data_IF_942850203414
#
_entry.id   IF_942850203414
#
_cell.length_a   1.000
_cell.length_b   1.000
_cell.length_c   1.000
_cell.angle_alpha   90.00
_cell.angle_beta   90.00
_cell.angle_gamma   90.00
#
_symmetry.space_group_name_H-M   'P 1'
#
loop_
_entity.id
_entity.type
_entity.pdbx_description
1 polymer ?
#
# COMPACT_ATOMS: atom_id res chain seq x y z
N UNK A 1 61.94 50.64 -34.17
CA UNK A 1 61.47 50.52 -32.82
C UNK A 1 60.11 49.69 -33.37
N UNK A 2 60.15 48.44 -33.44
CA UNK A 2 59.35 47.22 -33.75
C UNK A 2 58.16 47.24 -32.50
N UNK A 3 56.97 47.54 -32.29
CA UNK A 3 55.46 47.26 -31.84
C UNK A 3 55.57 45.68 -31.33
N UNK A 4 55.99 45.01 -30.68
CA UNK A 4 55.58 43.90 -30.31
C UNK A 4 53.88 43.34 -29.76
N UNK A 5 52.92 42.87 -30.76
CA UNK A 5 51.45 43.31 -29.94
C UNK A 5 51.24 41.37 -29.47
N UNK A 6 50.95 41.68 -28.40
CA UNK A 6 50.63 40.38 -27.57
C UNK A 6 49.21 39.76 -27.69
N UNK A 7 49.55 38.67 -27.99
CA UNK A 7 47.95 38.32 -28.59
C UNK A 7 47.06 37.57 -26.86
N UNK A 8 45.60 38.48 -26.44
CA UNK A 8 44.70 38.26 -25.79
C UNK A 8 44.30 37.25 -25.53
N UNK A 9 44.22 36.06 -24.97
CA UNK A 9 43.81 34.56 -25.01
C UNK A 9 42.37 35.07 -23.87
N UNK A 10 41.95 34.61 -24.12
CA UNK A 10 40.28 35.18 -23.91
C UNK A 10 40.26 33.06 -23.65
N UNK A 11 40.49 33.35 -21.73
CA UNK A 11 39.84 31.33 -21.19
C UNK A 11 38.39 31.73 -20.96
N UNK A 12 37.67 30.60 -22.02
CA UNK A 12 36.79 30.40 -21.42
C UNK A 12 36.49 29.67 -20.50
N UNK A 13 36.01 29.91 -19.57
CA UNK A 13 35.87 28.96 -18.15
C UNK A 13 34.31 28.69 -18.63
N UNK A 14 34.31 27.00 -18.77
CA UNK A 14 33.00 26.67 -19.51
C UNK A 14 32.74 26.48 -17.76
N UNK A 15 31.99 27.30 -16.91
CA UNK A 15 30.85 26.95 -15.52
C UNK A 15 30.13 25.58 -15.93
N UNK A 16 30.45 24.38 -15.81
CA UNK A 16 29.88 23.36 -16.03
C UNK A 16 28.54 23.38 -14.25
N UNK A 17 27.52 23.83 -14.83
CA UNK A 17 26.62 23.76 -13.88
C UNK A 17 26.62 22.67 -13.47
N UNK A 18 26.57 21.73 -12.28
CA UNK A 18 26.67 20.59 -11.47
C UNK A 18 25.27 20.95 -10.98
N UNK A 19 23.87 20.75 -11.86
CA UNK A 19 22.86 20.93 -11.52
C UNK A 19 22.68 20.07 -10.38
N UNK A 20 21.97 21.30 -8.92
CA UNK A 20 22.18 20.76 -8.09
C UNK A 20 20.96 19.38 -8.15
N UNK A 21 21.45 18.27 -7.47
CA UNK A 21 20.47 16.94 -7.13
C UNK A 21 19.68 17.38 -6.16
N UNK A 22 18.64 17.83 -6.22
CA UNK A 22 17.51 18.78 -5.54
C UNK A 22 17.27 17.47 -4.83
N UNK A 23 17.64 17.62 -3.10
CA UNK A 23 17.38 16.86 -2.33
C UNK A 23 15.70 16.58 -1.97
N UNK A 24 15.36 15.34 -2.30
CA UNK A 24 13.72 15.10 -2.48
C UNK A 24 13.15 15.45 -0.67
N UNK A 25 12.05 16.16 -1.19
CA UNK A 25 11.50 16.90 -0.32
C UNK A 25 10.52 16.62 0.98
N UNK A 26 10.23 17.15 1.68
CA UNK A 26 9.01 16.97 2.59
C UNK A 26 7.73 16.45 1.94
N UNK A 27 7.10 16.62 1.07
CA UNK A 27 6.46 16.73 0.67
C UNK A 27 6.41 15.50 -0.61
N UNK A 28 6.85 15.29 -1.38
CA UNK A 28 7.60 14.26 -2.22
C UNK A 28 7.74 13.04 -1.16
N UNK A 29 8.68 13.21 -0.37
CA UNK A 29 8.43 12.05 1.14
C UNK A 29 6.86 11.62 1.39
N UNK A 30 6.21 11.99 1.66
CA UNK A 30 4.36 12.09 1.62
C UNK A 30 3.86 11.12 0.73
N UNK A 31 4.69 11.72 -0.84
CA UNK A 31 3.57 11.05 -1.72
C UNK A 31 4.74 9.50 -1.85
N UNK A 32 5.67 9.64 -1.65
CA UNK A 32 6.20 8.39 -2.12
C UNK A 32 6.04 7.07 -0.75
N UNK A 33 6.14 7.94 0.53
CA UNK A 33 4.76 6.76 1.65
C UNK A 33 3.93 6.42 1.83
N UNK A 34 2.73 7.66 0.65
CA UNK A 34 1.48 7.09 0.64
C UNK A 34 1.57 6.27 -0.38
N UNK A 35 2.60 6.14 -1.44
CA UNK A 35 2.28 5.26 -2.91
C UNK A 35 3.06 3.83 -2.40
N UNK A 36 4.04 4.08 -1.71
CA UNK A 36 4.95 2.64 -1.67
C UNK A 36 4.02 1.42 -0.30
N UNK A 37 2.93 2.25 0.75
CA UNK A 37 2.21 1.91 1.46
C UNK A 37 0.86 1.76 0.62
N UNK A 38 0.48 1.94 -0.42
CA UNK A 38 -0.80 1.54 -1.48
C UNK A 38 -0.31 0.20 -1.65
N UNK A 39 0.98 0.05 -2.39
CA UNK A 39 1.17 -1.08 -2.90
C UNK A 39 1.28 -2.59 -1.92
N UNK A 40 1.61 -2.29 -0.45
CA UNK A 40 1.01 -3.00 0.39
C UNK A 40 -0.44 -3.40 0.26
N UNK A 41 -1.47 -2.95 0.15
CA UNK A 41 -2.65 -2.55 -0.62
C UNK A 41 -2.72 -3.47 -1.93
N UNK A 42 -2.49 -3.57 -2.62
CA UNK A 42 -2.34 -4.17 -4.01
C UNK A 42 -2.03 -5.72 -3.86
N UNK A 43 -1.06 -5.58 -3.03
CA UNK A 43 -0.52 -7.26 -2.80
C UNK A 43 -1.74 -7.80 -2.19
N UNK A 44 -2.71 -7.39 -1.23
CA UNK A 44 -3.52 -8.14 -0.55
C UNK A 44 -4.77 -8.02 -1.44
N UNK A 45 -5.10 -6.97 -2.00
CA UNK A 45 -6.05 -6.97 -3.34
C UNK A 45 -6.02 -7.80 -4.11
N UNK A 46 -5.21 -8.07 -4.83
CA UNK A 46 -4.73 -8.91 -6.06
C UNK A 46 -5.09 -10.45 -5.50
N UNK A 47 -4.65 -10.88 -4.43
CA UNK A 47 -4.78 -12.35 -3.76
C UNK A 47 -6.50 -12.46 -3.64
N UNK A 48 -6.89 -11.42 -2.66
CA UNK A 48 -8.44 -10.78 -2.84
C UNK A 48 -9.10 -11.47 -3.66
N UNK A 49 -8.69 -10.78 -4.94
CA UNK A 49 -9.46 -10.94 -6.24
C UNK A 49 -9.39 -12.28 -7.06
N UNK A 50 -8.11 -12.83 -7.07
CA UNK A 50 -8.13 -14.19 -7.34
C UNK A 50 -8.55 -15.08 -6.10
N UNK A 51 -9.07 -15.13 -5.22
CA UNK A 51 -9.48 -15.84 -4.11
C UNK A 51 -11.09 -15.81 -4.14
N UNK A 52 -11.34 -14.87 -4.64
CA UNK A 52 -13.13 -14.05 -5.16
C UNK A 52 -13.33 -15.56 -6.34
N UNK A 53 -12.17 -15.48 -7.26
CA UNK A 53 -12.56 -16.17 -8.62
C UNK A 53 -12.64 -17.56 -8.20
N UNK A 54 -11.88 -17.80 -7.40
CA UNK A 54 -11.67 -19.51 -6.58
C UNK A 54 -12.73 -19.85 -5.89
N UNK A 55 -13.66 -18.70 -5.43
CA UNK A 55 -14.85 -18.51 -4.91
C UNK A 55 -15.90 -18.37 -5.61
N UNK A 56 -16.24 -18.17 -6.99
CA UNK A 56 -16.71 -18.31 -8.38
C UNK A 56 -18.09 -17.11 -7.54
N UNK A 57 -17.16 -16.21 -7.06
CA UNK A 57 -18.03 -14.59 -6.62
C UNK A 57 -17.44 -13.62 -7.78
N UNK A 58 -18.52 -13.04 -8.94
CA UNK A 58 -17.97 -12.04 -9.51
C UNK A 58 -16.82 -12.05 -10.60
N UNK A 59 -16.47 -13.67 -11.17
CA UNK A 59 -15.33 -14.04 -11.17
C UNK A 59 -14.79 -13.22 -12.79
N UNK A 60 -15.07 -12.53 -13.39
CA UNK A 60 -14.94 -11.92 -14.45
C UNK A 60 -14.97 -10.88 -13.88
N UNK A 61 -15.81 -9.71 -13.01
CA UNK A 61 -15.07 -8.41 -12.63
C UNK A 61 -13.94 -8.89 -11.79
N UNK A 62 -13.94 -9.60 -10.96
CA UNK A 62 -12.14 -9.69 -10.39
C UNK A 62 -11.26 -10.00 -11.39
N UNK A 63 -11.64 -10.79 -12.13
CA UNK A 63 -10.21 -10.85 -13.55
C UNK A 63 -10.39 -9.75 -13.72
N UNK A 64 -11.03 -9.07 -14.61
CA UNK A 64 -10.70 -7.62 -15.06
C UNK A 64 -10.42 -6.89 -13.86
N UNK A 65 -10.32 -6.69 -12.57
CA UNK A 65 -9.99 -5.97 -11.63
C UNK A 65 -8.64 -6.11 -11.52
N UNK A 66 -8.13 -7.68 -11.53
CA UNK A 66 -7.04 -8.20 -11.03
C UNK A 66 -6.11 -7.63 -12.37
N UNK A 67 -6.08 -7.87 -13.03
CA UNK A 67 -5.53 -7.56 -14.05
C UNK A 67 -5.18 -5.41 -14.20
N UNK A 68 -6.10 -4.47 -14.01
CA UNK A 68 -5.90 -3.57 -13.23
C UNK A 68 -4.93 -2.89 -11.69
N UNK A 69 -4.82 -3.73 -11.22
CA UNK A 69 -4.26 -4.17 -10.16
C UNK A 69 -2.73 -4.80 -9.94
N UNK A 70 -2.95 -5.44 -11.06
CA UNK A 70 -1.45 -5.77 -11.05
C UNK A 70 -0.49 -4.59 -12.13
N UNK A 71 -1.07 -4.18 -13.11
CA UNK A 71 -1.04 -3.16 -13.70
C UNK A 71 -0.34 -2.14 -12.81
N UNK A 72 -1.19 -1.50 -12.17
CA UNK A 72 -0.60 -0.26 -11.74
C UNK A 72 -0.08 -0.56 -10.10
N UNK A 73 0.50 -1.92 -9.38
CA UNK A 73 1.64 -2.34 -8.89
C UNK A 73 3.09 -2.12 -9.61
N UNK A 74 2.48 -2.97 -10.83
CA UNK A 74 3.88 -2.74 -11.54
C UNK A 74 4.62 -1.47 -12.25
N UNK A 75 3.78 -0.42 -12.22
CA UNK A 75 4.04 0.83 -12.85
C UNK A 75 4.14 1.63 -11.61
N UNK A 76 3.98 1.49 -10.49
CA UNK A 76 4.01 1.65 -9.39
C UNK A 76 5.56 1.35 -8.63
N UNK A 77 5.83 0.65 -8.45
CA UNK A 77 6.91 -0.19 -7.85
C UNK A 77 8.07 0.67 -9.21
N UNK A 78 7.83 0.32 -9.82
CA UNK A 78 8.93 1.16 -11.18
C UNK A 78 9.18 2.18 -10.37
N UNK A 79 8.06 3.27 -10.66
CA UNK A 79 8.20 4.46 -10.49
C UNK A 79 8.93 4.74 -9.26
N UNK A 80 8.78 3.93 -7.89
CA UNK A 80 9.40 4.06 -6.81
C UNK A 80 10.99 4.12 -6.90
N UNK A 81 10.86 3.26 -8.37
CA UNK A 81 12.74 3.17 -8.10
C UNK A 81 13.33 4.09 -8.45
N UNK A 82 12.20 4.16 -9.97
CA UNK A 82 13.20 5.11 -10.95
C UNK A 82 12.83 6.39 -11.15
N UNK A 83 11.96 7.32 -10.67
CA UNK A 83 10.66 8.16 -10.62
C UNK A 83 9.71 7.61 -11.62
N UNK A 84 8.65 8.39 -11.34
CA UNK A 84 7.59 8.65 -11.94
C UNK A 84 6.72 10.08 -12.12
N UNK A 85 6.84 10.84 -13.06
CA UNK A 85 7.03 12.51 -12.44
C UNK A 85 5.01 12.46 -12.61
N UNK A 86 4.15 11.51 -13.18
CA UNK A 86 3.06 11.69 -13.76
C UNK A 86 2.32 11.27 -11.81
N UNK A 87 2.79 10.38 -11.09
CA UNK A 87 2.51 10.24 -9.87
C UNK A 87 3.50 10.99 -8.85
N UNK A 88 4.13 11.60 -9.25
CA UNK A 88 5.14 12.89 -8.24
C UNK A 88 5.94 11.88 -7.35
N UNK A 89 6.73 11.12 -8.13
CA UNK A 89 7.42 9.86 -7.47
C UNK A 89 9.09 10.48 -7.97
N UNK A 90 9.73 10.97 -7.27
CA UNK A 90 11.03 11.03 -7.18
C UNK A 90 11.88 9.23 -7.21
N UNK A 91 12.76 9.73 -7.94
CA UNK A 91 14.16 8.40 -7.79
C UNK A 91 14.13 8.02 -6.80
N UNK A 92 14.37 6.90 -6.19
CA UNK A 92 15.09 6.37 -5.23
C UNK A 92 16.44 5.98 -5.37
N UNK A 93 17.03 7.62 -4.35
CA UNK A 93 18.48 7.30 -4.13
C UNK A 93 19.41 6.72 -3.14
N UNK A 94 18.50 6.12 -1.70
CA UNK A 94 18.72 5.77 -1.15
C UNK A 94 19.18 4.15 -1.24
N UNK A 95 20.62 3.65 -1.56
CA UNK A 95 21.42 2.38 -1.50
C UNK A 95 20.46 1.01 -0.69
N UNK A 96 20.40 1.39 0.43
CA UNK A 96 19.14 0.53 1.22
C UNK A 96 18.03 -0.12 0.95
N UNK A 97 17.26 1.11 0.47
CA UNK A 97 16.01 1.48 -0.28
C UNK A 97 16.51 0.44 -1.57
N UNK A 98 16.98 1.06 -2.64
CA UNK A 98 16.93 0.03 -3.47
C UNK A 98 17.28 -0.91 -4.08
N UNK A 99 18.44 -2.11 -2.93
CA UNK A 99 18.26 -3.61 -2.18
C UNK A 99 16.79 -3.92 -2.05
N UNK A 100 15.96 -2.97 -1.19
CA UNK A 100 15.18 -3.69 -0.65
C UNK A 100 13.67 -3.61 -1.67
N UNK A 101 14.05 -2.87 -2.80
CA UNK A 101 12.99 -2.85 -4.39
C UNK A 101 13.01 -3.51 -5.22
N UNK A 102 14.45 -3.72 -5.09
CA UNK A 102 15.38 -5.13 -6.07
C UNK A 102 15.04 -6.79 -5.17
N UNK A 103 14.79 -6.56 -4.03
CA UNK A 103 14.60 -7.80 -3.11
C UNK A 103 12.36 -8.11 -3.66
N UNK A 104 11.92 -6.66 -3.76
CA UNK A 104 10.66 -7.48 -4.18
C UNK A 104 10.47 -6.92 -5.40
N UNK A 105 11.09 -6.98 -6.35
CA UNK A 105 10.46 -6.66 -7.59
C UNK A 105 11.00 -8.63 -8.32
N UNK A 106 11.92 -9.14 -7.82
CA UNK A 106 12.06 -10.82 -7.48
C UNK A 106 10.90 -11.19 -7.27
N UNK A 107 10.22 -10.74 -5.91
CA UNK A 107 9.54 -11.92 -5.22
C UNK A 107 7.94 -11.33 -6.40
N UNK A 108 7.49 -9.90 -6.45
CA UNK A 108 6.49 -9.38 -7.82
C UNK A 108 6.58 -10.46 -9.09
N UNK A 109 7.75 -10.69 -9.83
CA UNK A 109 8.16 -11.88 -10.57
C UNK A 109 7.44 -12.86 -10.70
N UNK A 110 7.45 -13.68 -9.35
CA UNK A 110 6.86 -14.46 -8.81
C UNK A 110 5.64 -15.07 -8.69
N UNK A 111 5.19 -13.59 -8.27
CA UNK A 111 3.60 -13.50 -7.93
C UNK A 111 2.86 -13.38 -8.79
N UNK A 112 3.19 -12.30 -9.66
CA UNK A 112 3.32 -11.77 -11.05
C UNK A 112 3.13 -13.34 -12.21
N UNK A 113 3.71 -14.07 -12.37
CA UNK A 113 3.04 -14.93 -12.96
C UNK A 113 2.20 -16.31 -12.83
N UNK A 114 1.63 -16.08 -11.54
CA UNK A 114 0.43 -16.69 -10.50
C UNK A 114 -1.04 -15.84 -10.94
N UNK A 115 -0.59 -14.29 -11.08
CA UNK A 115 -1.02 -13.32 -11.52
C UNK A 115 -1.78 -13.21 -13.06
N UNK A 116 -0.73 -12.49 -13.88
CA UNK A 116 -1.16 -13.32 -15.09
C UNK A 116 -1.87 -15.09 -15.73
N UNK A 117 -0.83 -15.71 -15.25
CA UNK A 117 -1.99 -16.98 -15.49
C UNK A 117 -3.46 -17.11 -15.52
N UNK A 118 -3.74 -16.63 -14.16
CA UNK A 118 -5.47 -15.97 -13.69
C UNK A 118 -6.21 -15.02 -14.57
N UNK A 119 -5.21 -13.97 -14.60
CA UNK A 119 -5.43 -13.58 -16.12
C UNK A 119 -6.01 -13.41 -17.31
N UNK A 120 -5.28 -14.83 -17.85
CA UNK A 120 -5.85 -15.38 -18.95
C UNK A 120 -6.75 -16.62 -18.80
N UNK A 121 -7.09 -16.38 -18.16
CA UNK A 121 -8.37 -17.58 -17.74
C UNK A 121 -7.97 -18.71 -16.83
N UNK A 122 -6.84 -19.31 -16.60
CA UNK A 122 -6.13 -20.24 -15.64
C UNK A 122 -7.28 -20.40 -14.81
N UNK A 123 -6.99 -21.46 -14.09
CA UNK A 123 -7.44 -21.75 -12.71
C UNK A 123 -6.32 -21.24 -11.26
N UNK A 124 -7.05 -20.84 -10.35
CA UNK A 124 -6.27 -20.21 -9.33
C UNK A 124 -5.85 -21.50 -8.31
N UNK A 125 -4.21 -21.98 -8.40
CA UNK A 125 -3.93 -21.92 -7.07
C UNK A 125 -3.38 -21.38 -5.83
N UNK A 126 -4.47 -21.94 -5.20
CA UNK A 126 -4.78 -20.98 -3.76
C UNK A 126 -3.81 -21.21 -2.69
N UNK A 127 -2.98 -22.12 -2.31
CA UNK A 127 -1.93 -22.90 -1.92
C UNK A 127 -0.64 -21.99 -2.14
N UNK A 128 -0.22 -21.55 -3.88
CA UNK A 128 0.77 -20.63 -4.25
C UNK A 128 0.33 -18.63 -4.33
N UNK A 129 -1.15 -18.54 -4.47
CA UNK A 129 -1.71 -17.16 -3.78
C UNK A 129 -1.20 -16.90 -3.02
N UNK A 130 -1.63 -17.91 -1.63
CA UNK A 130 -1.33 -17.88 -0.01
C UNK A 130 0.52 -17.79 0.40
N UNK A 131 1.41 -18.48 -0.28
CA UNK A 131 2.49 -18.76 0.04
C UNK A 131 3.38 -17.50 -0.08
N UNK A 132 2.82 -16.99 -1.66
CA UNK A 132 3.56 -15.84 -2.51
C UNK A 132 3.27 -14.40 -1.70
N UNK A 133 2.26 -14.33 -1.12
CA UNK A 133 1.20 -12.71 -0.69
C UNK A 133 2.45 -12.54 0.30
N UNK A 134 2.85 -13.55 1.39
CA UNK A 134 2.95 -13.12 2.62
C UNK A 134 4.84 -12.40 2.70
N UNK A 135 5.59 -12.96 1.95
CA UNK A 135 6.96 -12.72 1.42
C UNK A 135 6.85 -11.15 0.62
N UNK A 136 6.19 -11.22 -0.15
CA UNK A 136 6.26 -10.04 -1.22
C UNK A 136 4.99 -8.62 0.08
N UNK A 137 3.69 -9.07 0.62
CA UNK A 137 3.51 -8.00 1.54
C UNK A 137 4.57 -6.96 2.80
N UNK A 138 5.63 -8.96 3.56
CA UNK A 138 6.55 -8.07 4.44
C UNK A 138 7.86 -7.64 3.46
N UNK A 139 8.01 -7.83 2.73
CA UNK A 139 9.18 -6.82 1.93
C UNK A 139 8.52 -5.37 1.34
N UNK A 140 7.37 -5.47 1.25
CA UNK A 140 6.65 -4.22 0.62
C UNK A 140 6.73 -3.59 1.73
N UNK A 141 6.09 -3.63 2.84
CA UNK A 141 6.10 -3.25 4.79
C UNK A 141 7.60 -2.82 4.68
N UNK A 142 8.62 -3.53 4.76
CA UNK A 142 9.74 -3.30 5.24
C UNK A 142 10.75 -2.05 4.12
N UNK A 143 10.00 -1.60 2.46
CA UNK A 143 10.30 -0.76 2.10
C UNK A 143 9.45 1.09 2.57
N UNK A 144 8.23 0.65 2.82
CA UNK A 144 7.67 1.73 3.73
C UNK A 144 8.08 2.51 5.00
N UNK A 145 8.71 1.50 5.69
CA UNK A 145 9.82 1.61 7.17
C UNK A 145 10.82 2.45 6.42
N UNK A 146 11.38 1.83 5.45
CA UNK A 146 12.85 2.33 4.72
C UNK A 146 12.43 4.12 4.51
N UNK A 147 11.71 4.44 3.63
CA UNK A 147 10.78 5.85 3.28
C UNK A 147 10.55 6.34 4.23
N UNK A 148 10.13 5.79 5.46
CA UNK A 148 9.57 6.92 6.69
C UNK A 148 11.21 7.29 7.40
N UNK A 149 11.84 6.29 7.36
CA UNK A 149 13.39 6.61 8.20
C UNK A 149 14.19 7.53 7.37
N UNK A 150 14.11 7.65 6.13
CA UNK A 150 14.52 8.48 5.41
C UNK A 150 14.02 9.85 5.44
N UNK A 151 12.81 9.69 5.32
CA UNK A 151 12.13 11.01 5.08
C UNK A 151 12.17 12.18 6.45
N UNK A 152 12.33 11.09 7.62
CA UNK A 152 12.29 11.33 9.23
C UNK A 152 13.74 12.54 9.41
N UNK A 153 14.47 11.55 9.01
CA UNK A 153 15.96 12.47 8.58
C UNK A 153 16.39 13.82 7.88
N UNK A 154 15.19 13.84 6.45
CA UNK A 154 14.83 15.53 5.70
C UNK A 154 14.46 16.05 6.78
N UNK A 155 13.24 15.57 7.45
CA UNK A 155 12.50 16.53 7.69
C UNK A 155 11.74 17.00 9.20
N UNK A 156 12.67 16.18 9.78
CA UNK A 156 13.21 16.37 11.39
C UNK A 156 11.64 15.98 12.13
N UNK A 157 10.52 15.07 11.63
CA UNK A 157 9.17 15.23 11.84
C UNK A 157 8.56 13.70 11.64
N UNK A 158 7.69 13.13 12.61
CA UNK A 158 7.00 12.16 12.59
C UNK A 158 5.41 11.64 11.72
N UNK A 159 5.66 12.88 10.64
CA UNK A 159 4.32 13.27 9.84
C UNK A 159 4.23 11.92 8.96
N UNK A 160 5.46 11.36 8.34
CA UNK A 160 4.87 9.76 7.97
C UNK A 160 4.86 8.69 8.23
N UNK A 161 4.85 8.94 9.94
CA UNK A 161 4.03 7.88 10.93
C UNK A 161 3.12 7.73 10.83
N UNK A 162 2.08 9.20 10.71
CA UNK A 162 0.61 9.15 10.04
C UNK A 162 -0.16 8.85 8.60
N UNK A 163 0.32 9.24 7.60
CA UNK A 163 0.58 8.20 6.57
C UNK A 163 0.87 7.31 6.33
N UNK A 164 1.68 6.45 6.75
CA UNK A 164 2.31 4.97 6.87
C UNK A 164 0.90 4.52 7.61
N UNK A 165 0.53 4.47 8.72
CA UNK A 165 -0.90 3.86 9.20
C UNK A 165 -2.44 4.42 8.70
N UNK A 166 -2.54 5.15 8.26
CA UNK A 166 -3.76 5.59 7.41
C UNK A 166 -3.59 4.63 6.57
N UNK A 167 -2.36 4.38 5.77
CA UNK A 167 -2.27 3.68 4.72
C UNK A 167 -2.56 2.76 4.64
N UNK A 168 -2.00 1.65 5.73
CA UNK A 168 -1.88 0.44 6.71
C UNK A 168 -3.61 0.44 6.63
N UNK A 169 -4.54 0.68 6.95
CA UNK A 169 -6.33 0.74 7.18
C UNK A 169 -6.62 0.29 5.64
N UNK A 170 -5.85 0.69 4.71
CA UNK A 170 -5.96 0.31 3.35
C UNK A 170 -5.71 -1.51 3.09
N UNK A 171 -5.06 -1.61 3.47
CA UNK A 171 -3.99 -2.70 3.26
C UNK A 171 -5.04 -3.77 4.23
N UNK A 172 -5.43 -3.27 5.54
CA UNK A 172 -6.01 -4.26 6.28
C UNK A 172 -7.29 -4.50 6.12
N UNK A 173 -8.07 -3.33 5.32
CA UNK A 173 -9.34 -3.97 4.77
C UNK A 173 -9.65 -4.61 3.55
N UNK A 174 -8.53 -5.29 2.82
CA UNK A 174 -7.84 -5.95 1.77
C UNK A 174 -7.48 -7.24 2.47
N UNK A 175 -6.69 -6.81 3.41
CA UNK A 175 -6.43 -8.46 4.00
C UNK A 175 -7.50 -9.43 4.57
N UNK A 176 -8.45 -8.64 5.39
CA UNK A 176 -9.50 -9.08 6.22
C UNK A 176 -10.19 -9.96 5.59
N UNK A 177 -10.52 -9.45 3.75
CA UNK A 177 -11.48 -9.88 2.45
C UNK A 177 -10.69 -11.39 2.12
N UNK A 178 -9.64 -11.23 2.24
CA UNK A 178 -8.48 -11.97 1.52
C UNK A 178 -8.48 -13.44 2.79
N UNK A 179 -8.48 -12.94 3.61
CA UNK A 179 -8.57 -13.82 5.08
C UNK A 179 -9.71 -14.80 4.72
N UNK A 180 -11.47 -14.01 4.74
CA UNK A 180 -12.54 -14.53 5.13
C UNK A 180 -12.86 -15.55 3.69
N UNK A 181 -11.76 -14.22 2.21
CA UNK A 181 -11.78 -15.82 1.31
C UNK A 181 -11.57 -16.98 1.68
N UNK A 182 -10.32 -17.10 2.06
CA UNK A 182 -9.13 -18.74 2.56
C UNK A 182 -9.96 -19.09 3.34
N UNK A 183 -11.11 -18.94 4.11
CA UNK A 183 -11.57 -19.58 5.05
C UNK A 183 -12.67 -20.47 4.49
N UNK A 184 -13.35 -19.45 3.72
CA UNK A 184 -14.65 -20.16 2.54
C UNK A 184 -14.21 -21.05 1.56
N UNK A 185 -12.76 -21.01 1.63
CA UNK A 185 -12.31 -22.22 0.81
C UNK A 185 -11.26 -23.52 1.45
N UNK A 186 -12.03 -23.20 2.78
CA UNK A 186 -11.17 -24.22 3.85
C UNK A 186 -9.75 -24.54 3.63
N UNK A 187 -8.93 -23.42 3.11
CA UNK A 187 -7.25 -23.15 3.07
C UNK A 187 -6.85 -22.79 4.41
N UNK A 188 -6.11 -23.72 5.09
CA UNK A 188 -5.18 -23.31 6.20
C UNK A 188 -6.71 -22.04 7.09
N UNK A 189 -7.91 -22.48 7.31
CA UNK A 189 -8.98 -22.34 8.06
C UNK A 189 -8.77 -21.72 9.23
N UNK A 190 -8.60 -22.09 10.18
CA UNK A 190 -8.49 -22.19 11.61
C UNK A 190 -7.20 -20.94 11.89
N UNK A 191 -6.15 -20.94 11.32
CA UNK A 191 -4.95 -20.13 11.02
C UNK A 191 -5.52 -18.29 10.71
N UNK A 192 -6.13 -18.91 9.05
CA UNK A 192 -6.93 -17.96 8.54
C UNK A 192 -7.81 -16.83 9.47
N UNK A 193 -8.98 -17.67 10.35
CA UNK A 193 -9.61 -17.18 11.33
C UNK A 193 -9.11 -16.65 12.55
N UNK A 194 -7.73 -16.92 12.81
CA UNK A 194 -6.76 -15.99 13.63
C UNK A 194 -6.25 -15.15 13.12
N UNK A 195 -6.08 -15.05 12.03
CA UNK A 195 -5.20 -13.75 11.70
C UNK A 195 -6.46 -13.04 11.20
N UNK A 196 -7.83 -13.17 10.74
CA UNK A 196 -8.43 -12.13 10.68
C UNK A 196 -9.05 -11.76 11.77
N UNK A 197 -9.21 -12.07 12.61
CA UNK A 197 -9.36 -11.34 14.24
C UNK A 197 -8.25 -10.39 14.42
N UNK A 198 -7.04 -11.27 14.63
CA UNK A 198 -5.91 -9.91 14.69
C UNK A 198 -6.07 -8.96 13.69
N UNK A 199 -6.14 -8.96 12.28
CA UNK A 199 -6.26 -7.84 11.54
C UNK A 199 -7.31 -6.76 11.60
N UNK A 200 -8.74 -7.42 12.54
CA UNK A 200 -9.92 -6.39 12.68
C UNK A 200 -9.80 -6.32 14.07
N UNK A 201 -8.97 -6.84 14.80
CA UNK A 201 -8.49 -5.68 15.77
C UNK A 201 -7.39 -4.50 15.78
N UNK A 202 -6.51 -4.89 14.88
CA UNK A 202 -5.35 -4.01 14.66
C UNK A 202 -6.16 -2.88 13.74
N UNK A 203 -6.81 -3.01 13.20
CA UNK A 203 -7.76 -2.27 12.40
C UNK A 203 -8.62 -1.45 12.99
N UNK A 204 -9.49 -1.50 13.82
CA UNK A 204 -10.33 -0.97 15.12
C UNK A 204 -9.50 -0.22 15.80
N UNK A 205 -8.06 -0.74 16.55
CA UNK A 205 -7.32 0.02 17.64
C UNK A 205 -6.56 1.42 16.71
N UNK A 206 -6.31 1.40 15.16
CA UNK A 206 -5.56 1.93 14.81
C UNK A 206 -6.19 2.87 14.12
N UNK A 207 -8.12 2.86 13.65
CA UNK A 207 -8.76 3.53 13.25
C UNK A 207 -8.90 4.63 14.68
N UNK A 208 -9.41 4.43 16.06
CA UNK A 208 -9.45 4.74 16.78
C UNK A 208 -8.26 5.62 17.22
N UNK A 209 -7.55 5.37 16.89
CA UNK A 209 -5.92 6.00 17.32
C UNK A 209 -5.78 6.90 16.41
N UNK A 210 -6.11 6.95 14.99
CA UNK A 210 -6.10 8.21 14.06
C UNK A 210 -7.28 9.40 14.63
N UNK A 211 -8.79 8.30 15.00
CA UNK A 211 -9.56 9.63 15.74
C UNK A 211 -9.21 10.67 16.86
N UNK A 212 -8.67 9.53 17.80
CA UNK A 212 -8.36 10.17 19.33
C UNK A 212 -6.91 10.01 19.55
N UNK A 213 -5.99 9.47 19.10
CA UNK A 213 -4.36 9.44 19.63
C UNK A 213 -4.53 7.87 20.25
N UNK A 214 -3.44 7.94 20.00
CA UNK A 214 -2.60 5.95 20.69
C UNK A 214 -0.78 6.31 21.04
N UNK A 215 -0.82 6.54 22.05
CA UNK A 215 0.36 7.19 22.40
C UNK A 215 1.80 5.85 22.16
N UNK A 216 1.13 3.87 22.00
CA UNK A 216 1.92 3.58 21.13
C UNK A 216 2.29 3.28 20.50
N UNK A 217 1.28 3.63 19.52
CA UNK A 217 1.28 3.90 17.75
C UNK A 217 2.02 5.05 17.69
N UNK A 218 2.45 5.83 18.38
CA UNK A 218 3.30 7.32 17.88
C UNK A 218 1.42 7.89 17.48
N UNK A 219 0.01 7.80 17.63
CA UNK A 219 -0.74 8.61 16.74
C UNK A 219 -1.07 9.71 17.42
N UNK A 220 -0.79 11.39 17.51
CA UNK A 220 -1.47 11.96 17.69
C UNK A 220 -2.83 12.88 18.33
N UNK A 221 -3.86 11.82 17.35
CA UNK A 221 -5.01 12.05 17.19
C UNK A 221 -5.38 13.04 16.03
N UNK A 222 -6.24 13.16 15.12
CA UNK A 222 -7.15 14.18 14.17
C UNK A 222 -7.71 15.23 15.18
N UNK A 223 -6.71 16.51 14.76
CA UNK A 223 -7.54 18.11 14.78
C UNK A 223 -8.30 18.59 13.97
N UNK A 224 -7.80 18.34 12.66
CA UNK A 224 -8.66 18.93 11.52
C UNK A 224 -10.05 18.21 11.22
N UNK A 225 -10.99 18.88 11.20
CA UNK A 225 -12.22 18.47 11.25
C UNK A 225 -12.80 17.78 10.12
N UNK A 226 -11.84 18.18 8.97
CA UNK A 226 -12.36 17.70 7.47
C UNK A 226 -12.06 16.10 7.40
N UNK A 227 -10.96 15.94 8.02
CA UNK A 227 -9.91 14.47 8.06
C UNK A 227 -10.91 13.96 9.33
N UNK A 228 -11.10 14.23 10.75
CA UNK A 228 -11.86 13.83 11.42
C UNK A 228 -13.44 13.35 10.98
N UNK A 229 -14.37 14.18 10.13
CA UNK A 229 -15.27 13.98 9.65
C UNK A 229 -15.16 13.00 8.45
N UNK A 230 -13.98 12.38 8.00
CA UNK A 230 -13.80 12.07 6.77
C UNK A 230 -13.55 10.05 7.65
N UNK A 231 -13.10 10.07 8.94
CA UNK A 231 -12.23 9.66 9.63
C UNK A 231 -13.91 8.71 10.07
N UNK A 232 -14.83 9.01 10.61
CA UNK A 232 -15.88 9.71 10.85
C UNK A 232 -16.86 8.08 9.60
N UNK A 233 -16.75 9.12 8.90
CA UNK A 233 -17.39 7.78 7.65
C UNK A 233 -16.71 6.52 7.28
N UNK A 234 -15.42 6.26 7.74
CA UNK A 234 -14.60 5.19 7.37
C UNK A 234 -15.36 4.59 8.73
N UNK A 235 -15.52 4.82 10.44
CA UNK A 235 -15.91 4.27 11.35
C UNK A 235 -17.09 4.21 11.22
N UNK A 236 -18.38 4.38 10.76
CA UNK A 236 -19.83 4.04 10.27
C UNK A 236 -19.94 2.98 9.15
N UNK A 237 -18.68 2.97 8.00
CA UNK A 237 -18.61 1.86 7.20
C UNK A 237 -17.87 0.66 7.96
N UNK A 238 -17.13 0.72 8.73
CA UNK A 238 -16.64 -0.30 9.47
C UNK A 238 -17.66 -1.12 10.22
N UNK A 239 -18.07 -0.35 11.39
CA UNK A 239 -19.65 -0.84 11.42
C UNK A 239 -20.63 -1.80 11.13
N UNK A 240 -20.55 -1.40 9.67
CA UNK A 240 -21.85 -2.03 8.70
C UNK A 240 -20.70 -3.67 8.53
N UNK A 241 -19.42 -3.53 8.60
CA UNK A 241 -18.07 -4.57 8.00
C UNK A 241 -18.15 -5.52 9.01
N UNK A 242 -17.76 -4.98 10.55
CA UNK A 242 -17.18 -5.84 11.21
C UNK A 242 -18.22 -6.90 12.12
N UNK A 243 -19.49 -6.59 12.24
CA UNK A 243 -19.97 -8.22 12.41
C UNK A 243 -19.86 -9.21 11.41
N UNK A 244 -20.03 -9.10 10.49
CA UNK A 244 -19.88 -10.05 9.46
C UNK A 244 -17.93 -10.54 9.57
N UNK A 245 -17.00 -9.83 9.57
CA UNK A 245 -15.55 -10.35 10.50
C UNK A 245 -15.52 -11.03 11.35
N UNK A 246 -16.46 -10.71 12.33
CA UNK A 246 -16.82 -11.49 13.55
C UNK A 246 -17.41 -12.57 13.32
N UNK A 247 -18.06 -12.69 13.26
CA UNK A 247 -19.04 -14.31 12.82
C UNK A 247 -17.60 -14.98 12.12
N UNK A 248 -17.24 -15.10 10.74
CA UNK A 248 -16.13 -15.04 10.18
C UNK A 248 -14.80 -15.56 10.85
N UNK A 249 -14.74 -14.96 11.87
CA UNK A 249 -13.17 -15.10 12.41
C UNK A 249 -13.42 -16.27 13.71
N UNK A 250 -15.26 -16.02 14.29
CA UNK A 250 -15.46 -17.04 15.51
C UNK A 250 -14.65 -18.70 15.36
N UNK A 251 -14.40 -18.87 16.84
CA UNK A 251 -13.81 -20.39 16.98
C UNK A 251 -15.50 -21.56 16.26
N UNK A 252 -16.54 -20.77 16.53
CA UNK A 252 -17.27 -21.98 16.63
C UNK A 252 -17.80 -21.32 14.78
N UNK A 253 -17.57 -20.41 14.47
CA UNK A 253 -17.93 -20.91 12.68
C UNK A 253 -18.13 -21.54 12.59
N UNK A 254 -18.62 -21.73 11.43
CA UNK A 254 -18.83 -23.62 10.38
C UNK A 254 -18.27 -23.21 8.97
N UNK A 255 -17.54 -22.15 9.02
CA UNK A 255 -16.73 -21.39 7.60
C UNK A 255 -17.79 -19.93 7.79
N UNK A 256 -17.49 -19.44 6.07
CA UNK A 256 -18.07 -18.31 5.45
C UNK A 256 -18.74 -18.50 4.33
N UNK A 257 -19.87 -18.15 4.43
CA UNK A 257 -21.21 -19.15 3.28
C UNK A 257 -20.78 -17.77 2.03
N UNK A 258 -21.54 -17.99 0.88
CA UNK A 258 -21.20 -17.78 -0.23
C UNK A 258 -22.02 -16.39 -0.35
N UNK A 259 -23.20 -16.28 0.30
CA UNK A 259 -23.79 -14.71 0.69
C UNK A 259 -23.26 -14.09 1.55
N UNK A 260 -21.77 -14.66 2.56
CA UNK A 260 -20.98 -13.65 3.33
C UNK A 260 -20.01 -12.99 2.61
N UNK A 261 -19.62 -13.69 1.21
CA UNK A 261 -18.69 -13.16 0.81
C UNK A 261 -18.86 -12.18 -0.42
N UNK A 262 -20.11 -12.62 -0.69
CA UNK A 262 -21.40 -11.48 -2.34
C UNK A 262 -21.05 -10.33 -0.79
N UNK A 263 -21.61 -10.22 0.26
CA UNK A 263 -22.11 -9.08 1.27
C UNK A 263 -20.42 -8.02 1.88
N UNK A 264 -19.90 -9.41 1.89
CA UNK A 264 -18.00 -8.94 2.23
C UNK A 264 -17.26 -8.00 1.22
N UNK A 265 -17.95 -8.60 -0.36
CA UNK A 265 -17.41 -7.65 -1.68
C UNK A 265 -17.65 -6.18 -1.71
N UNK A 266 -19.41 -6.04 -1.30
CA UNK A 266 -20.11 -4.78 -1.26
C UNK A 266 -19.64 -3.94 -0.22
N UNK A 267 -19.68 -4.48 0.50
CA UNK A 267 -19.06 -3.26 1.70
C UNK A 267 -17.64 -3.10 1.93
N UNK A 268 -16.42 -3.99 1.57
CA UNK A 268 -15.14 -3.81 1.65
C UNK A 268 -15.03 -2.39 0.49
N UNK A 269 -15.36 -2.40 -0.71
CA UNK A 269 -14.70 -1.77 -1.90
C UNK A 269 -15.47 0.05 -0.84
N UNK A 270 -16.46 0.29 -0.91
CA UNK A 270 -17.02 1.54 -0.08
C UNK A 270 -15.74 1.99 1.29
N UNK A 271 -15.33 0.84 1.59
CA UNK A 271 -14.26 1.30 3.12
C UNK A 271 -13.04 1.36 2.57
N UNK A 272 -12.79 1.01 1.57
CA UNK A 272 -11.35 1.07 1.00
C UNK A 272 -11.68 2.39 0.76
N UNK A 273 -12.43 3.04 -0.51
CA UNK A 273 -12.71 4.15 -1.26
C UNK A 273 -12.29 4.91 0.02
N UNK A 274 -13.52 5.28 1.39
CA UNK A 274 -13.44 5.85 2.03
C UNK A 274 -12.24 6.76 2.64
N UNK A 275 -11.59 5.06 2.98
CA UNK A 275 -10.21 5.42 3.86
C UNK A 275 -8.80 5.51 2.69
N UNK A 276 -8.95 5.53 1.66
CA UNK A 276 -7.95 5.86 0.18
C UNK A 276 -8.12 7.47 0.55
N UNK A 277 -9.62 8.24 1.00
CA UNK A 277 -9.89 9.47 0.91
C UNK A 277 -9.08 10.55 2.23
N UNK A 278 -9.28 9.39 3.04
CA UNK A 278 -8.52 9.90 4.29
C UNK A 278 -6.94 10.13 4.51
N UNK A 279 -5.97 9.37 3.54
CA UNK A 279 -4.98 9.09 3.19
C UNK A 279 -4.34 10.03 2.69
N UNK A 280 -5.09 10.21 1.49
CA UNK A 280 -4.75 11.75 0.60
C UNK A 280 -4.92 12.94 0.90
N UNK A 281 -5.80 13.16 2.27
CA UNK A 281 -6.33 14.35 3.01
C UNK A 281 -5.03 14.55 3.97
N UNK A 282 -4.58 13.64 4.33
CA UNK A 282 -2.88 13.62 5.11
C UNK A 282 -1.90 13.98 4.53
N UNK A 283 -1.48 12.82 3.34
CA UNK A 283 -0.71 13.43 2.51
C UNK A 283 -0.85 14.97 2.01
N UNK A 284 -1.76 15.31 1.79
CA UNK A 284 -2.28 17.08 1.70
C UNK A 284 -2.05 17.98 2.55
N UNK A 285 -1.91 17.69 3.96
CA UNK A 285 -1.41 18.31 5.05
C UNK A 285 0.20 18.24 5.33
N UNK A 286 0.87 17.85 4.50
CA UNK A 286 2.07 17.29 4.16
C UNK A 286 2.87 18.03 3.09
N UNK A 287 2.22 18.98 2.78
CA UNK A 287 2.22 19.54 1.07
C UNK A 287 2.09 21.02 1.51
#
# INVERSE_FOLDING_TARGET
MKKISLPLSIFLLFVISVGDLLAITASEYAVVINLSGRQRMLTQKMSKEMLLIANNIDAEANRANLEKTAKLFDTTLAGLRDGNAEMGLPATEGKVTLRQLAKINKLWDEFNMVVTEVVKGGSVDIAKVAELNLPLLKNMNTAVRLYEKEAKKVTGKSAGVVINLAGKQRMLTQKMSKEMSLVALNHDAENNKTNLRSTASLFDRTLKGLLDGDNDLELPGTKDQAIRAQLTVVADLWEGFKPLVERASSIDSKGVSKEDLVKMSKLNLPLLKEMNKAVKMYEQLEQ
#
